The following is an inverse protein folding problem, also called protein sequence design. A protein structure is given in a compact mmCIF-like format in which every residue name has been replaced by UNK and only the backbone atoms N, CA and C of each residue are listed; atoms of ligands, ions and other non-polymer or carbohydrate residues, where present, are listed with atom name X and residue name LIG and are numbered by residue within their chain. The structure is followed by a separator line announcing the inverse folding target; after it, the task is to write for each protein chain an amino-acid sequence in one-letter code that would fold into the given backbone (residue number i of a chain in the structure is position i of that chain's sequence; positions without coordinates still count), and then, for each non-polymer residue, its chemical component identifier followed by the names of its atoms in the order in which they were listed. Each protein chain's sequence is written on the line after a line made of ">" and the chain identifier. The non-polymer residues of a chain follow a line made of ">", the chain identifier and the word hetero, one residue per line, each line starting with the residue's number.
data_IF_776927924426
#
_entry.id   IF_776927924426
#
_cell.length_a   1.000
_cell.length_b   1.000
_cell.length_c   1.000
_cell.angle_alpha   90.00
_cell.angle_beta   90.00
_cell.angle_gamma   90.00
#
_symmetry.space_group_name_H-M   'P 1'
#
loop_
_entity.id
_entity.type
_entity.pdbx_description
1 polymer ?
#
# COMPACT_ATOMS: atom_id res chain seq x y z
N UNK A 1 9.52 20.54 -3.31
CA UNK A 1 10.44 21.40 -2.42
C UNK A 1 11.74 21.14 -2.80
N UNK A 2 12.58 21.73 -3.17
CA UNK A 2 14.27 21.77 -3.13
C UNK A 2 14.93 21.47 -1.22
N UNK A 3 16.02 20.92 -1.25
CA UNK A 3 16.24 20.52 0.12
C UNK A 3 18.10 20.24 -0.06
N UNK A 4 18.79 20.19 0.74
CA UNK A 4 19.89 20.00 0.05
C UNK A 4 19.82 19.56 1.61
N UNK A 5 20.33 17.96 1.31
CA UNK A 5 21.29 16.70 2.51
C UNK A 5 22.76 16.76 2.56
N UNK A 6 23.44 15.99 3.78
CA UNK A 6 24.55 15.77 3.90
C UNK A 6 24.19 13.88 3.33
N UNK A 7 24.99 13.62 2.43
CA UNK A 7 24.92 12.11 1.91
C UNK A 7 26.55 11.75 1.92
N UNK A 8 26.90 10.47 2.53
CA UNK A 8 27.97 9.74 2.29
C UNK A 8 28.75 9.36 0.68
N UNK A 9 29.64 9.92 0.62
CA UNK A 9 30.36 10.26 -0.80
C UNK A 9 30.11 8.68 -1.61
N UNK A 10 30.50 7.83 -0.51
CA UNK A 10 30.43 6.11 -1.19
C UNK A 10 28.90 5.87 -1.75
N UNK A 11 27.92 6.30 -1.12
CA UNK A 11 26.70 6.37 -1.35
C UNK A 11 26.10 7.13 -2.45
N UNK A 12 26.54 8.54 -2.70
CA UNK A 12 26.12 9.33 -3.48
C UNK A 12 26.97 8.62 -5.04
N UNK A 13 28.17 7.79 -5.26
CA UNK A 13 29.04 7.20 -6.25
C UNK A 13 27.90 6.39 -6.58
N UNK A 14 27.80 5.60 -5.66
CA UNK A 14 26.73 4.73 -6.11
C UNK A 14 25.00 4.78 -6.30
N UNK A 15 24.42 5.98 -6.11
CA UNK A 15 23.51 6.21 -6.31
C UNK A 15 23.36 6.93 -8.47
N UNK A 16 24.78 7.18 -8.31
CA UNK A 16 25.23 8.52 -9.78
C UNK A 16 25.48 7.13 -10.55
N UNK A 17 25.84 6.13 -10.50
CA UNK A 17 26.36 4.90 -11.23
C UNK A 17 24.61 4.13 -11.68
N UNK A 18 24.13 3.97 -10.79
CA UNK A 18 22.72 3.37 -10.72
C UNK A 18 21.89 4.33 -11.75
N UNK A 19 21.81 5.43 -11.29
CA UNK A 19 21.14 6.48 -12.60
C UNK A 19 21.38 6.82 -14.14
N UNK A 20 22.86 6.57 -13.93
CA UNK A 20 23.51 6.54 -15.66
C UNK A 20 23.43 5.20 -15.84
N UNK A 21 22.99 3.89 -15.59
CA UNK A 21 22.76 2.39 -15.93
C UNK A 21 21.36 2.70 -16.38
N UNK A 22 20.68 3.19 -15.47
CA UNK A 22 19.52 3.34 -15.99
C UNK A 22 18.45 4.44 -16.23
N UNK A 23 19.77 5.14 -17.44
CA UNK A 23 18.88 6.36 -17.95
C UNK A 23 18.17 7.32 -17.17
N UNK A 24 18.59 7.45 -16.28
CA UNK A 24 17.18 8.46 -15.21
C UNK A 24 18.47 9.50 -14.87
N UNK A 25 17.68 10.53 -13.84
CA UNK A 25 18.68 10.98 -13.31
C UNK A 25 18.89 11.07 -11.54
N UNK A 26 19.56 11.30 -10.80
CA UNK A 26 20.19 10.89 -9.52
C UNK A 26 18.69 11.63 -8.53
N UNK A 27 17.96 12.46 -9.08
CA UNK A 27 16.75 13.29 -8.44
C UNK A 27 16.10 12.37 -8.37
N UNK A 28 15.60 11.11 -9.44
CA UNK A 28 14.61 10.81 -9.50
C UNK A 28 14.67 9.11 -8.81
N UNK A 29 15.75 8.77 -8.60
CA UNK A 29 16.67 7.64 -8.14
C UNK A 29 16.37 8.17 -6.33
N UNK A 30 16.65 9.14 -6.03
CA UNK A 30 16.16 9.53 -4.74
C UNK A 30 15.12 9.47 -4.39
N UNK A 31 14.07 10.38 -5.16
CA UNK A 31 12.57 10.29 -4.79
C UNK A 31 12.22 8.77 -4.81
N UNK A 32 12.15 7.98 -5.74
CA UNK A 32 11.77 6.56 -5.90
C UNK A 32 11.92 5.54 -4.88
N UNK A 33 12.91 5.62 -3.95
CA UNK A 33 13.89 5.13 -3.22
C UNK A 33 13.70 5.98 -2.02
N UNK A 34 12.91 7.10 -1.70
CA UNK A 34 12.33 7.68 -0.62
C UNK A 34 10.79 7.47 -0.59
N UNK A 35 10.07 7.00 -1.91
CA UNK A 35 8.59 6.94 -1.75
C UNK A 35 8.78 5.73 -1.58
N UNK A 36 8.72 4.53 -1.80
CA UNK A 36 9.57 2.93 -1.20
C UNK A 36 9.59 3.13 0.26
N UNK A 37 11.15 3.67 0.75
CA UNK A 37 11.11 3.72 2.39
C UNK A 37 9.58 4.03 3.07
N UNK A 38 8.93 5.34 2.78
CA UNK A 38 7.86 5.60 3.00
C UNK A 38 6.95 4.80 3.28
N UNK A 39 6.40 4.13 2.06
CA UNK A 39 5.67 3.48 2.15
C UNK A 39 5.88 2.09 2.84
N UNK A 40 6.64 1.70 2.39
CA UNK A 40 7.06 0.35 3.57
C UNK A 40 6.53 0.51 5.29
N UNK A 41 7.74 1.65 5.55
CA UNK A 41 7.18 2.41 6.82
C UNK A 41 5.56 2.60 7.19
N UNK A 42 4.64 3.33 6.60
CA UNK A 42 3.56 3.20 6.71
C UNK A 42 2.74 1.77 6.20
N UNK A 43 3.21 0.65 5.79
CA UNK A 43 2.49 -0.62 6.28
C UNK A 43 3.24 -1.39 7.66
N UNK A 44 4.35 -0.91 7.50
CA UNK A 44 4.70 -1.48 9.23
C UNK A 44 4.18 -1.06 10.23
N UNK A 45 3.62 0.34 9.97
CA UNK A 45 2.72 1.26 11.12
C UNK A 45 1.42 0.59 11.00
N UNK A 46 0.91 0.26 9.52
CA UNK A 46 -0.48 -0.24 10.14
C UNK A 46 -0.54 -1.68 10.24
N UNK A 47 0.61 -2.59 10.18
CA UNK A 47 0.40 -4.03 10.67
C UNK A 47 0.44 -4.51 11.86
N UNK A 48 1.06 -2.83 12.83
CA UNK A 48 1.20 -3.12 13.84
C UNK A 48 -0.26 -2.67 14.81
N UNK A 49 -1.02 -1.93 13.77
CA UNK A 49 -2.56 -1.79 14.23
C UNK A 49 -3.53 -2.87 13.77
N UNK A 50 -3.24 -3.68 14.76
CA UNK A 50 -4.82 -5.08 14.62
C UNK A 50 -5.66 -4.42 14.10
N UNK A 51 -6.43 -4.61 12.91
CA UNK A 51 -7.64 -3.90 12.67
C UNK A 51 -8.59 -4.60 13.50
N UNK A 52 -9.75 -3.49 13.94
CA UNK A 52 -10.09 -3.63 15.13
C UNK A 52 -11.36 -5.17 14.86
N UNK A 53 -11.73 -6.26 15.40
CA UNK A 53 -12.25 -7.61 15.18
C UNK A 53 -13.20 -6.98 14.71
N UNK A 54 -13.68 -7.95 13.11
CA UNK A 54 -15.00 -7.68 12.57
C UNK A 54 -15.72 -8.32 13.23
N UNK A 55 -16.95 -7.91 13.54
CA UNK A 55 -18.24 -8.59 14.22
C UNK A 55 -18.26 -9.60 13.21
N UNK A 56 -18.33 -10.92 13.84
CA UNK A 56 -18.87 -11.79 13.66
C UNK A 56 -20.16 -12.32 14.00
N UNK A 57 -21.00 -12.45 12.58
CA UNK A 57 -23.02 -12.32 12.82
C UNK A 57 -22.98 -14.11 12.90
N UNK A 58 -23.05 -14.52 13.56
CA UNK A 58 -22.61 -16.16 14.44
C UNK A 58 -24.39 -16.24 14.77
N UNK A 59 -25.37 -15.54 14.45
CA UNK A 59 -26.64 -15.80 14.44
C UNK A 59 -27.29 -14.79 13.95
N UNK A 60 -27.40 -14.46 12.53
CA UNK A 60 -28.21 -14.39 11.76
C UNK A 60 -29.06 -15.03 11.20
N UNK A 61 -30.34 -14.90 10.68
CA UNK A 61 -31.55 -15.48 10.09
C UNK A 61 -31.50 -14.46 8.62
N UNK A 62 -31.47 -15.73 7.79
CA UNK A 62 -31.87 -15.14 5.97
C UNK A 62 -33.23 -14.15 6.36
N UNK A 63 -33.34 -12.58 5.79
CA UNK A 63 -34.36 -11.94 6.03
C UNK A 63 -35.79 -13.02 5.06
N UNK A 64 -36.88 -12.50 5.89
CA UNK A 64 -38.51 -13.04 5.18
C UNK A 64 -38.36 -12.99 3.75
N UNK A 65 -38.31 -14.45 2.73
CA UNK A 65 -38.38 -14.20 1.34
C UNK A 65 -37.00 -13.85 0.63
N UNK A 66 -36.18 -14.13 1.74
CA UNK A 66 -34.50 -13.92 0.43
C UNK A 66 -33.81 -15.49 0.83
N UNK A 67 -34.12 -16.00 -0.40
CA UNK A 67 -33.15 -17.37 -0.47
C UNK A 67 -31.90 -17.05 -0.51
N UNK A 68 -31.02 -17.43 0.40
CA UNK A 68 -29.48 -17.11 0.30
C UNK A 68 -29.00 -18.39 -0.68
N UNK A 69 -29.50 -19.61 -1.16
CA UNK A 69 -28.79 -20.55 -2.08
C UNK A 69 -29.42 -19.92 -3.20
N UNK A 70 -30.09 -19.41 -3.58
CA UNK A 70 -30.45 -18.52 -5.18
C UNK A 70 -29.74 -17.10 -5.46
N UNK A 71 -28.59 -17.26 -5.78
CA UNK A 71 -28.36 -15.68 -5.96
C UNK A 71 -28.90 -14.96 -7.15
N UNK A 72 -30.14 -15.55 -8.07
CA UNK A 72 -30.59 -14.54 -8.85
C UNK A 72 -31.75 -14.32 -8.56
N UNK A 73 -32.44 -14.72 -7.56
CA UNK A 73 -33.03 -14.15 -6.98
C UNK A 73 -32.98 -12.91 -5.66
N UNK A 74 -31.36 -12.65 -5.56
CA UNK A 74 -31.17 -11.55 -4.91
C UNK A 74 -30.53 -9.93 -6.04
N UNK A 75 -30.37 -10.90 -7.31
CA UNK A 75 -30.29 -9.61 -7.94
C UNK A 75 -31.24 -8.56 -8.78
N UNK A 76 -32.82 -9.03 -8.44
CA UNK A 76 -34.27 -8.56 -8.67
C UNK A 76 -34.64 -7.36 -7.54
N UNK A 77 -33.80 -7.42 -6.40
CA UNK A 77 -33.98 -6.51 -5.21
C UNK A 77 -33.22 -5.05 -5.27
N UNK A 78 -32.75 -4.73 -6.09
CA UNK A 78 -31.89 -3.37 -6.75
C UNK A 78 -33.41 -2.55 -7.04
#
# INVERSE_FOLDING_TARGET
>A
MRTTINLPDHLLVEAKKLAAESNTSLTRVLEDSLRLYLAEERARRHRSRRPPPLPILSHVKPVAGVDLDDTSALLELE
#
